data_IF_453995043273
#
_entry.id   IF_453995043273
#
_cell.length_a   1.000
_cell.length_b   1.000
_cell.length_c   1.000
_cell.angle_alpha   90.00
_cell.angle_beta   90.00
_cell.angle_gamma   90.00
#
_symmetry.space_group_name_H-M   'P 1'
#
loop_
_entity.id
_entity.type
_entity.pdbx_description
1 polymer ?
#
# COMPACT_ATOMS: atom_id res chain seq x y z
N UNK A 1 2.39 29.95 4.16
CA UNK A 1 0.81 28.69 2.95
C UNK A 1 2.05 28.43 2.04
N UNK A 2 3.05 27.42 2.22
CA UNK A 2 3.45 27.04 0.55
C UNK A 2 2.44 26.73 -0.44
N UNK A 3 2.44 27.47 -1.76
CA UNK A 3 1.09 27.08 -2.77
C UNK A 3 1.88 25.71 -3.62
N UNK A 4 1.43 24.71 -2.68
CA UNK A 4 1.91 23.06 -3.43
C UNK A 4 1.12 22.42 -3.87
N UNK A 5 1.61 22.62 -5.23
CA UNK A 5 0.54 21.63 -6.40
C UNK A 5 0.68 19.95 -6.04
N UNK A 6 -0.98 20.29 -5.24
CA UNK A 6 -1.21 18.92 -4.83
C UNK A 6 -1.42 17.57 -5.67
N UNK A 7 -1.67 17.68 -6.68
CA UNK A 7 -1.55 16.76 -7.99
C UNK A 7 -0.08 16.01 -8.12
N UNK A 8 0.78 16.75 -7.83
CA UNK A 8 2.36 16.18 -8.69
C UNK A 8 2.70 15.58 -6.53
N UNK A 9 2.26 16.09 -5.81
CA UNK A 9 2.26 15.24 -4.74
C UNK A 9 1.87 14.38 -4.31
N UNK A 10 0.47 14.17 -4.44
CA UNK A 10 -0.03 12.97 -4.46
C UNK A 10 0.95 12.14 -5.61
N UNK A 11 1.02 12.12 -6.84
CA UNK A 11 1.93 11.11 -7.91
C UNK A 11 3.23 10.92 -6.97
N UNK A 12 3.89 11.81 -6.45
CA UNK A 12 5.01 11.41 -5.45
C UNK A 12 5.19 10.07 -3.87
N UNK A 13 4.01 10.56 -3.92
CA UNK A 13 3.87 9.67 -2.54
C UNK A 13 3.14 8.14 -3.12
N UNK A 14 2.24 8.58 -4.10
CA UNK A 14 2.34 7.16 -4.98
C UNK A 14 3.69 6.30 -5.49
N UNK A 15 4.30 7.18 -6.00
CA UNK A 15 5.59 6.21 -6.42
C UNK A 15 6.62 6.01 -5.60
N UNK A 16 6.55 6.87 -4.05
CA UNK A 16 6.54 6.30 -2.86
C UNK A 16 6.67 5.30 -2.32
N UNK A 17 5.06 4.74 -2.25
CA UNK A 17 4.40 3.46 -1.59
C UNK A 17 5.04 2.33 -2.75
N UNK A 18 5.32 2.75 -4.53
CA UNK A 18 4.75 1.52 -5.57
C UNK A 18 6.67 1.25 -4.77
N UNK A 19 7.45 2.53 -4.90
CA UNK A 19 9.06 1.90 -4.26
C UNK A 19 9.26 1.49 -3.25
N UNK A 20 8.67 1.23 -2.21
CA UNK A 20 8.46 0.35 -1.14
C UNK A 20 7.94 -0.73 -1.17
N UNK A 21 7.53 -1.44 -2.43
CA UNK A 21 7.00 -3.00 -2.59
C UNK A 21 8.03 -3.76 -2.07
N UNK A 22 9.34 -3.58 -3.06
CA UNK A 22 10.15 -4.28 -3.36
C UNK A 22 11.02 -4.60 -2.50
N UNK A 23 11.18 -3.19 -1.26
CA UNK A 23 11.53 -3.92 0.33
C UNK A 23 10.98 -4.42 0.82
N UNK A 24 9.77 -4.58 1.15
CA UNK A 24 8.38 -5.11 1.41
C UNK A 24 8.95 -6.35 1.60
N UNK A 25 8.96 -6.98 0.20
CA UNK A 25 8.46 -8.20 -0.23
C UNK A 25 10.60 -8.86 0.54
N UNK A 26 11.23 -8.15 0.37
CA UNK A 26 12.92 -8.83 0.80
C UNK A 26 12.54 -8.66 2.31
N UNK A 27 11.69 -7.42 2.91
CA UNK A 27 11.68 -7.62 4.48
C UNK A 27 10.85 -8.61 5.00
N UNK A 28 9.63 -9.71 4.35
CA UNK A 28 8.52 -10.70 4.59
C UNK A 28 9.60 -12.07 4.36
N UNK A 29 10.63 -11.90 3.30
CA UNK A 29 11.35 -12.90 3.41
C UNK A 29 12.11 -13.62 4.65
N UNK A 30 12.61 -11.99 5.18
CA UNK A 30 14.02 -11.86 6.12
C UNK A 30 13.47 -11.85 7.24
N UNK A 31 11.82 -11.98 7.48
CA UNK A 31 11.20 -11.98 9.32
C UNK A 31 11.51 -13.06 9.31
N UNK A 32 11.75 -12.74 11.22
CA UNK A 32 11.85 -14.44 11.59
C UNK A 32 10.43 -15.21 11.99
N UNK A 33 10.69 -16.66 11.82
CA UNK A 33 9.39 -17.44 11.86
C UNK A 33 9.44 -17.09 13.73
N UNK A 34 8.00 -17.01 14.44
CA UNK A 34 7.96 -16.70 15.33
C UNK A 34 7.53 -18.61 15.90
N UNK A 35 7.92 -19.03 16.86
CA UNK A 35 8.14 -20.57 17.49
C UNK A 35 6.75 -21.02 17.57
N UNK A 36 5.77 -20.20 17.89
CA UNK A 36 3.75 -20.50 18.06
C UNK A 36 4.20 -21.33 16.27
N UNK A 37 4.46 -21.04 15.46
CA UNK A 37 4.17 -21.32 13.99
C UNK A 37 4.94 -22.68 13.44
N UNK A 38 5.89 -23.29 14.44
CA UNK A 38 6.68 -24.57 14.35
C UNK A 38 5.77 -25.65 13.88
N UNK A 39 4.77 -26.04 14.16
CA UNK A 39 3.91 -26.87 14.41
C UNK A 39 2.88 -27.05 13.02
N UNK A 40 3.29 -25.81 12.16
CA UNK A 40 2.63 -25.77 10.84
C UNK A 40 3.37 -25.86 9.66
N UNK A 41 3.93 -26.77 9.55
CA UNK A 41 5.26 -26.13 8.64
C UNK A 41 5.10 -25.93 6.98
N UNK A 42 3.87 -26.14 6.92
CA UNK A 42 3.61 -25.93 5.16
C UNK A 42 3.00 -24.65 5.57
N UNK A 43 2.64 -23.80 6.48
CA UNK A 43 2.29 -22.44 6.52
C UNK A 43 3.57 -21.67 6.13
N UNK A 44 4.21 -22.15 7.27
CA UNK A 44 5.57 -21.33 7.53
C UNK A 44 6.36 -21.83 5.70
N UNK A 45 6.17 -22.61 5.08
CA UNK A 45 7.03 -22.49 3.82
C UNK A 45 6.11 -21.92 2.93
N UNK A 46 5.05 -21.49 2.59
CA UNK A 46 4.15 -21.23 1.70
C UNK A 46 3.22 -19.44 1.80
N UNK A 47 3.13 -19.30 2.89
CA UNK A 47 2.19 -18.12 3.32
C UNK A 47 3.06 -17.09 4.45
N UNK A 48 3.94 -17.32 5.29
CA UNK A 48 4.86 -16.39 5.93
C UNK A 48 5.28 -15.24 5.37
N UNK A 49 5.83 -15.54 4.37
CA UNK A 49 6.73 -14.23 3.88
C UNK A 49 5.76 -13.43 3.28
N UNK A 50 4.32 -14.08 2.72
CA UNK A 50 3.34 -13.09 1.84
C UNK A 50 2.81 -12.57 3.44
N UNK A 51 1.94 -13.11 4.29
CA UNK A 51 1.37 -12.78 5.40
C UNK A 51 2.01 -10.87 5.73
N UNK A 52 3.65 -11.88 6.08
CA UNK A 52 4.03 -10.61 6.88
C UNK A 52 4.13 -9.39 5.96
N UNK A 53 4.58 -9.52 4.32
CA UNK A 53 4.70 -8.62 3.58
C UNK A 53 3.28 -8.21 3.21
N UNK A 54 2.13 -8.23 3.21
CA UNK A 54 0.89 -7.67 3.49
C UNK A 54 1.06 -7.42 4.58
N UNK A 55 0.92 -7.63 5.94
CA UNK A 55 0.65 -6.98 6.79
C UNK A 55 1.38 -5.73 7.05
N UNK A 56 2.57 -5.35 6.54
CA UNK A 56 3.70 -4.60 6.98
C UNK A 56 3.04 -3.32 5.78
N UNK A 57 3.20 -4.19 4.76
CA UNK A 57 2.47 -3.18 3.79
C UNK A 57 1.43 -2.41 3.80
N UNK A 58 -0.04 -2.87 4.69
CA UNK A 58 -0.94 -2.26 5.05
C UNK A 58 -0.44 -1.50 5.99
N UNK A 59 0.50 -1.42 7.28
CA UNK A 59 1.60 -0.21 8.40
C UNK A 59 1.71 1.07 7.69
N UNK A 60 2.45 0.19 6.39
CA UNK A 60 3.39 1.45 5.97
C UNK A 60 2.43 2.31 5.05
N UNK A 61 1.31 1.76 4.44
CA UNK A 61 0.79 2.60 3.74
C UNK A 61 0.23 3.36 4.20
N UNK A 62 -0.36 2.72 5.47
CA UNK A 62 -1.47 3.37 6.25
C UNK A 62 -0.90 4.82 6.74
N UNK A 63 0.36 4.82 7.65
CA UNK A 63 1.31 5.67 8.05
C UNK A 63 1.69 6.70 6.73
N UNK A 64 2.00 6.28 5.54
CA UNK A 64 2.34 7.82 4.74
C UNK A 64 0.80 8.05 4.30
N UNK A 65 -0.37 7.76 4.18
CA UNK A 65 -1.37 8.59 4.11
C UNK A 65 -2.03 9.45 5.29
N UNK A 66 -1.64 8.69 6.29
CA UNK A 66 -1.60 9.36 7.63
C UNK A 66 -0.59 10.37 7.60
N UNK A 67 0.74 10.77 7.29
CA UNK A 67 1.89 11.91 7.21
C UNK A 67 1.27 12.84 6.00
N UNK A 68 0.80 12.46 4.83
CA UNK A 68 0.23 13.11 3.78
C UNK A 68 -0.84 14.12 3.99
N UNK A 69 -1.54 13.62 5.07
CA UNK A 69 -2.48 14.22 5.63
C UNK A 69 -2.56 15.00 6.05
N UNK A 70 -1.47 14.34 7.62
CA UNK A 70 -1.13 15.60 8.48
C UNK A 70 0.03 16.73 8.41
N UNK A 71 0.65 16.88 7.43
CA UNK A 71 1.87 16.92 6.88
C UNK A 71 1.73 18.22 5.68
N UNK A 72 0.65 17.98 4.66
CA UNK A 72 0.87 18.19 3.54
C UNK A 72 -0.75 18.61 3.10
N UNK A 73 -1.59 18.08 4.52
CA UNK A 73 -3.32 18.70 4.00
C UNK A 73 -4.11 18.05 2.35
N UNK A 74 -3.20 17.44 1.87
CA UNK A 74 -3.45 16.65 0.85
C UNK A 74 -4.65 15.82 0.59
N UNK A 75 -5.74 16.06 0.32
CA UNK A 75 -6.80 14.68 0.61
C UNK A 75 -7.04 13.86 -0.38
N UNK A 76 -5.77 13.17 -0.14
CA UNK A 76 -5.42 11.52 -0.96
C UNK A 76 -7.19 11.66 -1.82
N UNK A 77 -8.40 12.16 -1.33
CA UNK A 77 -9.80 11.97 -1.43
C UNK A 77 -10.39 12.75 -3.04
N UNK A 78 -8.83 13.77 -3.58
CA UNK A 78 -9.75 14.14 -4.34
C UNK A 78 -9.03 13.85 -5.50
N UNK A 79 -7.43 13.21 -5.59
CA UNK A 79 -6.38 12.74 -6.74
C UNK A 79 -6.24 11.42 -6.56
N UNK A 80 -7.35 10.17 -5.82
CA UNK A 80 -6.87 8.98 -5.73
C UNK A 80 -6.42 8.23 -7.13
N UNK A 81 -6.70 8.66 -8.33
CA UNK A 81 -6.62 8.37 -9.33
C UNK A 81 -5.12 8.37 -9.69
N UNK A 82 -4.07 9.36 -9.01
CA UNK A 82 -2.92 9.79 -9.48
C UNK A 82 -1.90 9.42 -8.30
N UNK A 83 -2.80 9.10 -7.08
CA UNK A 83 -1.79 8.49 -6.26
C UNK A 83 -2.21 6.63 -6.69
N UNK A 84 -2.78 6.05 -6.76
CA UNK A 84 -2.85 4.45 -7.70
C UNK A 84 -1.82 4.28 -9.01
N UNK A 85 -2.21 5.37 -9.55
CA UNK A 85 -1.38 5.18 -11.09
C UNK A 85 0.19 4.87 -11.16
N UNK A 86 1.12 5.31 -9.72
CA UNK A 86 2.02 4.52 -9.97
C UNK A 86 2.37 2.74 -9.35
N UNK A 87 1.30 2.75 -8.40
CA UNK A 87 0.63 1.56 -7.76
C UNK A 87 0.17 0.33 -9.46
N UNK A 88 -0.74 0.91 -9.95
CA UNK A 88 -1.35 -0.07 -10.97
C UNK A 88 0.22 0.12 -11.59
N UNK A 89 0.63 0.98 -12.86
CA UNK A 89 1.73 1.11 -13.38
C UNK A 89 3.14 -0.03 -12.92
N UNK A 90 2.89 -0.58 -11.79
CA UNK A 90 4.13 -1.13 -11.09
C UNK A 90 4.00 -2.54 -11.05
N UNK A 91 2.31 -2.71 -11.48
CA UNK A 91 1.93 -4.15 -11.23
C UNK A 91 2.30 -4.25 -12.62
N UNK A 92 1.41 -3.56 -13.77
CA UNK A 92 1.69 -3.84 -15.46
C UNK A 92 3.03 -4.09 -15.82
N UNK A 93 3.63 -3.31 -15.07
CA UNK A 93 5.33 -3.44 -15.22
C UNK A 93 5.68 -4.86 -14.67
N UNK A 94 5.16 -5.32 -13.76
CA UNK A 94 5.50 -6.67 -12.80
C UNK A 94 4.89 -7.26 -14.03
N UNK A 95 3.86 -7.45 -14.38
CA UNK A 95 3.36 -8.43 -15.27
C UNK A 95 3.87 -8.72 -16.76
N UNK A 96 4.66 -7.74 -17.09
CA UNK A 96 5.80 -7.50 -18.26
C UNK A 96 6.93 -8.17 -18.04
N UNK A 97 6.95 -7.38 -17.57
CA UNK A 97 9.06 -7.66 -17.26
C UNK A 97 9.08 -9.02 -16.15
N UNK A 98 8.36 -9.51 -15.16
CA UNK A 98 8.64 -10.92 -14.44
C UNK A 98 7.56 -11.42 -13.80
N UNK A 99 7.32 -12.41 -14.55
CA UNK A 99 5.88 -13.12 -13.83
C UNK A 99 6.42 -13.96 -12.70
N UNK A 100 7.67 -14.33 -12.31
CA UNK A 100 8.55 -14.82 -10.80
C UNK A 100 8.55 -13.87 -9.67
N UNK A 101 7.82 -12.64 -10.09
CA UNK A 101 7.59 -11.40 -9.06
C UNK A 101 6.64 -11.11 -8.81
N UNK A 102 5.80 -11.33 -9.73
CA UNK A 102 4.53 -10.96 -10.01
C UNK A 102 3.59 -11.47 -8.83
N UNK A 103 3.61 -12.56 -7.98
CA UNK A 103 2.82 -13.43 -6.98
C UNK A 103 3.54 -12.58 -5.70
N UNK A 104 4.63 -12.67 -5.33
CA UNK A 104 5.17 -11.72 -4.23
C UNK A 104 5.12 -10.04 -4.26
N UNK A 105 4.93 -9.67 -5.55
CA UNK A 105 4.66 -8.10 -5.25
C UNK A 105 2.73 -7.73 -5.12
N UNK A 106 2.01 -8.57 -5.84
CA UNK A 106 0.48 -8.94 -5.67
C UNK A 106 0.43 -8.95 -4.01
N UNK A 107 1.12 -9.78 -2.91
CA UNK A 107 0.94 -9.38 -1.71
C UNK A 107 1.30 -8.21 -1.04
N UNK A 108 2.22 -7.52 -1.60
CA UNK A 108 2.39 -6.27 -1.19
C UNK A 108 1.39 -4.94 -2.09
N UNK A 109 0.99 -5.19 -2.69
CA UNK A 109 0.64 -4.29 -3.78
C UNK A 109 -1.18 -4.07 -3.36
N UNK A 110 -1.60 -5.45 -3.03
CA UNK A 110 -2.92 -5.57 -2.60
C UNK A 110 -3.60 -4.93 -1.96
N UNK A 111 -3.05 -5.40 -0.29
CA UNK A 111 -3.05 -4.54 1.21
C UNK A 111 -3.17 -3.03 0.60
N UNK A 112 -2.38 -2.65 -0.10
CA UNK A 112 -1.72 -1.20 -0.68
C UNK A 112 -2.51 -0.29 -1.19
N UNK A 113 -3.70 -1.30 -2.05
CA UNK A 113 -4.60 -0.97 -2.79
C UNK A 113 -5.57 -0.80 -2.02
N UNK A 114 -5.86 -1.65 -1.15
CA UNK A 114 -7.46 -2.09 -0.12
C UNK A 114 -7.04 -0.20 0.86
N UNK A 115 -5.98 -0.66 1.46
CA UNK A 115 -5.95 0.95 2.39
C UNK A 115 -6.02 2.23 1.60
N UNK A 116 -5.85 2.38 0.41
CA UNK A 116 -5.85 3.61 -0.25
C UNK A 116 -7.37 3.59 -1.08
N UNK A 117 -8.21 2.49 -1.11
CA UNK A 117 -9.80 2.18 -1.21
C UNK A 117 -10.64 2.89 0.17
N UNK A 118 -10.05 2.50 0.94
CA UNK A 118 -11.06 2.15 2.14
C UNK A 118 -10.90 3.89 2.38
N UNK A 119 -9.84 4.47 2.26
CA UNK A 119 -9.17 5.88 2.62
C UNK A 119 -9.76 6.79 1.91
N UNK A 120 -9.82 6.70 0.57
CA UNK A 120 -11.25 7.12 -0.22
C UNK A 120 -12.43 7.18 0.33
N UNK A 121 -12.96 5.95 0.52
CA UNK A 121 -14.45 5.54 0.68
C UNK A 121 -14.48 6.31 2.14
N UNK A 122 -14.25 5.77 3.00
CA UNK A 122 -14.15 6.49 4.64
C UNK A 122 -14.44 8.34 4.21
N UNK A 123 -13.30 8.97 3.60
CA UNK A 123 -13.58 10.29 3.05
C UNK A 123 -14.73 11.00 2.29
N UNK A 124 -15.03 9.78 1.17
CA UNK A 124 -16.47 10.02 0.16
C UNK A 124 -17.71 9.91 1.14
N UNK A 125 -17.71 9.25 2.26
CA UNK A 125 -18.83 9.44 3.31
C UNK A 125 -19.39 10.49 3.81
N UNK A 126 -18.47 12.02 4.08
CA UNK A 126 -19.34 12.84 4.59
C UNK A 126 -20.09 13.82 4.26
N UNK A 127 -21.21 13.30 3.42
CA UNK A 127 -22.04 14.68 3.39
C UNK A 127 -23.90 13.98 3.54
N UNK A 128 -23.90 12.75 4.16
CA UNK A 128 -24.94 12.73 4.73
C UNK A 128 -25.65 12.63 5.85
N UNK A 129 -24.93 12.55 7.07
CA UNK A 129 -25.27 12.33 8.20
C UNK A 129 -25.84 13.78 9.04
N UNK A 130 -25.08 15.38 8.14
CA UNK A 130 -25.98 16.37 8.62
C UNK A 130 -26.65 17.05 8.01
N UNK A 131 -27.66 16.58 7.63
CA UNK A 131 -29.21 16.82 6.75
C UNK A 131 -30.66 15.58 7.69
N UNK A 132 -30.33 15.33 8.60
CA UNK A 132 -31.49 14.67 9.60
C UNK A 132 -31.28 15.17 10.82
#
# INVERSE_FOLDING_TARGET
>A
MVSINKKLWSFNFGCLIAGTFFWLVSFGVSAPISEVFHSYPHFILNYHAGVVTAFTAFLLTGAIIFIMRSFFNVCASEHTFWLMLPSLGFIILAILFSQSILITMLYAAFPALIVMLSSAIMRRIPKYKTLA
#
